data_IF_957265974436
#
_entry.id   IF_957265974436
#
_cell.length_a   1.000
_cell.length_b   1.000
_cell.length_c   1.000
_cell.angle_alpha   90.00
_cell.angle_beta   90.00
_cell.angle_gamma   90.00
#
_symmetry.space_group_name_H-M   'P 1'
#
loop_
_entity.id
_entity.type
_entity.pdbx_description
1 polymer ?
#
# COMPACT_ATOMS: atom_id res chain seq x y z
N UNK A 1 -26.25 20.10 -23.66
CA UNK A 1 -25.77 20.51 -22.24
C UNK A 1 -24.84 20.38 -21.89
N UNK A 2 -24.56 21.51 -20.55
CA UNK A 2 -23.16 21.51 -20.41
C UNK A 2 -23.30 20.51 -18.85
N UNK A 3 -21.98 19.82 -18.95
CA UNK A 3 -21.94 19.03 -17.61
C UNK A 3 -21.78 19.72 -16.59
N UNK A 4 -22.51 19.77 -15.01
CA UNK A 4 -22.42 20.24 -14.18
C UNK A 4 -20.57 19.86 -13.52
N UNK A 5 -20.08 20.90 -12.97
CA UNK A 5 -18.83 20.94 -12.38
C UNK A 5 -18.82 19.79 -10.54
N UNK A 6 -17.94 18.97 -11.21
CA UNK A 6 -17.65 17.84 -9.98
C UNK A 6 -18.03 17.92 -8.43
N UNK A 7 -17.75 19.78 -8.41
CA UNK A 7 -17.67 19.81 -7.02
C UNK A 7 -19.04 20.14 -6.37
N UNK A 8 -19.98 20.75 -7.69
CA UNK A 8 -21.08 21.25 -7.01
C UNK A 8 -22.27 20.16 -7.21
N UNK A 9 -21.61 19.12 -8.08
CA UNK A 9 -22.84 17.60 -7.67
C UNK A 9 -22.03 17.15 -5.87
N UNK A 10 -21.16 16.80 -5.84
CA UNK A 10 -20.34 16.49 -4.38
C UNK A 10 -21.14 17.42 -3.37
N UNK A 11 -21.07 19.13 -3.48
CA UNK A 11 -21.71 19.41 -2.79
C UNK A 11 -23.02 19.09 -2.25
N UNK A 12 -23.95 19.22 -3.52
CA UNK A 12 -25.86 18.30 -3.35
C UNK A 12 -25.57 16.92 -2.93
N UNK A 13 -24.53 16.45 -3.07
CA UNK A 13 -24.47 14.88 -2.24
C UNK A 13 -24.35 15.20 -0.89
N UNK A 14 -23.72 15.77 -0.53
CA UNK A 14 -23.02 16.42 1.26
C UNK A 14 -24.47 16.80 1.54
N UNK A 15 -25.18 17.62 0.98
CA UNK A 15 -26.65 18.38 1.69
C UNK A 15 -27.57 17.40 1.33
N UNK A 16 -27.74 16.25 0.90
CA UNK A 16 -28.67 14.95 0.73
C UNK A 16 -28.33 14.15 1.89
N UNK A 17 -27.23 14.12 2.22
CA UNK A 17 -26.38 13.42 3.27
C UNK A 17 -26.86 13.88 4.94
N UNK A 18 -26.65 14.78 4.80
CA UNK A 18 -27.56 15.81 6.13
C UNK A 18 -28.91 15.74 5.78
N UNK A 19 -29.56 15.62 4.87
CA UNK A 19 -31.22 15.50 5.06
C UNK A 19 -31.35 14.27 5.56
N UNK A 20 -30.84 13.21 4.80
CA UNK A 20 -31.11 11.60 5.07
C UNK A 20 -30.62 11.55 6.72
N UNK A 21 -29.36 11.82 7.10
CA UNK A 21 -29.26 11.49 8.47
C UNK A 21 -30.34 12.40 9.60
N UNK A 22 -30.50 13.43 9.58
CA UNK A 22 -31.70 14.33 9.98
C UNK A 22 -33.14 13.82 10.35
N UNK A 23 -33.55 12.86 8.74
CA UNK A 23 -34.55 12.44 8.58
C UNK A 23 -34.77 10.86 9.38
N UNK A 24 -33.93 10.28 9.34
CA UNK A 24 -33.48 8.95 9.80
C UNK A 24 -33.31 9.37 11.72
N UNK A 25 -32.83 10.21 12.17
CA UNK A 25 -32.87 10.31 13.48
C UNK A 25 -34.40 11.12 13.83
N UNK A 26 -35.22 11.33 13.15
CA UNK A 26 -36.53 11.82 13.32
C UNK A 26 -37.20 10.30 13.31
N UNK A 27 -36.79 9.38 12.30
CA UNK A 27 -37.60 8.28 12.30
C UNK A 27 -37.28 7.20 13.42
N UNK A 28 -36.19 7.82 14.02
CA UNK A 28 -35.74 6.90 15.17
C UNK A 28 -36.68 7.29 16.68
N UNK A 29 -36.84 8.62 16.04
CA UNK A 29 -38.04 8.97 17.50
C UNK A 29 -39.26 8.80 16.99
N UNK A 30 -39.73 8.41 15.90
CA UNK A 30 -40.98 8.43 15.09
C UNK A 30 -41.51 6.93 14.13
N UNK A 31 -40.76 5.75 15.03
CA UNK A 31 -40.82 4.93 14.13
C UNK A 31 -41.60 4.26 13.13
N UNK A 32 -42.77 4.80 13.77
CA UNK A 32 -44.26 4.28 12.44
C UNK A 32 -44.48 5.37 11.46
N UNK A 33 -43.79 6.63 11.39
CA UNK A 33 -44.16 7.46 10.32
C UNK A 33 -43.74 6.90 9.08
N UNK A 34 -44.75 6.21 8.28
CA UNK A 34 -44.13 6.26 7.29
C UNK A 34 -43.99 7.38 5.77
N UNK A 35 -44.33 8.72 6.45
CA UNK A 35 -43.73 9.89 5.55
C UNK A 35 -42.15 9.91 5.63
N UNK A 36 -42.06 9.72 7.09
CA UNK A 36 -40.20 10.28 7.19
C UNK A 36 -39.80 8.90 6.46
N UNK A 37 -40.53 7.63 6.46
CA UNK A 37 -39.80 6.01 5.70
C UNK A 37 -39.46 6.58 3.83
N UNK A 38 -40.76 6.98 3.43
CA UNK A 38 -40.75 7.74 1.69
C UNK A 38 -40.16 8.94 1.93
N UNK A 39 -39.90 9.54 2.73
CA UNK A 39 -38.70 10.68 2.40
C UNK A 39 -37.49 10.21 2.57
N UNK A 40 -37.19 9.24 2.90
CA UNK A 40 -35.76 8.60 3.26
C UNK A 40 -35.35 8.53 1.83
N UNK A 41 -36.54 7.13 1.00
CA UNK A 41 -36.39 6.23 0.55
C UNK A 41 -36.03 7.16 -0.85
N UNK A 42 -36.48 7.97 -1.16
CA UNK A 42 -36.68 9.29 -2.30
C UNK A 42 -35.49 10.41 -2.11
N UNK A 43 -34.91 10.74 -0.74
CA UNK A 43 -33.64 11.09 -0.78
C UNK A 43 -32.02 10.38 -1.39
N UNK A 44 -32.29 8.95 -0.96
CA UNK A 44 -31.25 7.88 -1.22
C UNK A 44 -31.79 7.93 -2.73
N UNK A 45 -32.57 7.85 -3.07
CA UNK A 45 -32.93 7.56 -4.68
C UNK A 45 -32.00 9.00 -5.20
N UNK A 46 -32.13 9.76 -4.81
CA UNK A 46 -31.97 10.80 -5.43
C UNK A 46 -30.19 10.88 -5.45
N UNK A 47 -30.14 10.57 -4.01
CA UNK A 47 -28.71 10.74 -3.72
C UNK A 47 -28.00 9.72 -4.87
N UNK A 48 -28.33 8.73 -5.00
CA UNK A 48 -28.09 7.62 -6.15
C UNK A 48 -28.08 8.14 -7.70
N UNK A 49 -28.52 9.08 -8.30
CA UNK A 49 -28.60 9.18 -9.48
C UNK A 49 -27.73 10.80 -9.05
N UNK A 50 -27.79 11.27 -8.05
CA UNK A 50 -26.18 12.42 -8.42
C UNK A 50 -24.45 11.76 -8.17
N UNK A 51 -24.68 10.56 -7.51
CA UNK A 51 -23.65 9.82 -7.31
C UNK A 51 -23.11 8.90 -9.00
N UNK A 52 -23.62 8.65 -9.45
CA UNK A 52 -24.15 8.66 -11.39
C UNK A 52 -23.12 9.70 -11.85
N UNK A 53 -24.32 11.00 -11.49
CA UNK A 53 -24.07 11.93 -12.33
C UNK A 53 -22.45 12.70 -12.05
N UNK A 54 -21.96 12.63 -10.80
CA UNK A 54 -20.43 12.77 -10.26
C UNK A 54 -19.59 11.84 -11.01
N UNK A 55 -19.42 10.69 -11.48
CA UNK A 55 -19.16 10.04 -11.99
C UNK A 55 -18.74 10.13 -13.53
N UNK A 56 -20.11 10.41 -14.07
CA UNK A 56 -19.80 10.74 -15.36
C UNK A 56 -19.58 12.42 -15.96
N UNK A 57 -19.29 13.54 -14.51
CA UNK A 57 -18.57 14.93 -14.57
C UNK A 57 -17.09 14.56 -14.06
N UNK A 58 -16.89 13.56 -13.89
CA UNK A 58 -15.15 13.43 -13.05
C UNK A 58 -14.52 13.14 -14.87
N UNK A 59 -15.39 12.28 -15.21
CA UNK A 59 -14.98 11.37 -16.48
C UNK A 59 -14.73 13.11 -17.42
N UNK A 60 -15.66 13.73 -17.67
CA UNK A 60 -15.88 14.72 -18.53
C UNK A 60 -14.57 15.90 -18.51
N UNK A 61 -14.79 16.10 -17.26
CA UNK A 61 -13.61 16.99 -16.50
C UNK A 61 -12.19 16.48 -16.18
N UNK A 62 -11.81 15.22 -16.92
CA UNK A 62 -10.56 14.65 -17.01
C UNK A 62 -9.93 13.67 -15.64
N UNK A 63 -10.69 13.85 -14.87
CA UNK A 63 -10.63 12.98 -13.73
C UNK A 63 -10.74 11.70 -12.93
N UNK A 64 -9.60 11.33 -12.51
CA UNK A 64 -9.74 9.69 -12.46
C UNK A 64 -10.95 9.28 -10.91
N UNK A 65 -11.42 8.23 -11.65
CA UNK A 65 -12.60 8.25 -10.21
C UNK A 65 -12.26 6.77 -9.56
N UNK A 66 -12.17 6.64 -8.62
CA UNK A 66 -11.90 5.77 -7.58
C UNK A 66 -13.03 5.35 -6.27
N UNK A 67 -13.18 4.53 -6.17
CA UNK A 67 -14.70 3.42 -5.73
C UNK A 67 -13.32 2.65 -4.29
N UNK A 68 -13.83 2.68 -2.99
CA UNK A 68 -13.28 1.80 -2.06
C UNK A 68 -14.22 1.60 -1.64
N UNK A 69 -14.16 0.26 -1.39
CA UNK A 69 -16.02 -0.63 -0.68
C UNK A 69 -15.74 -1.78 0.24
N UNK A 70 -15.96 -1.85 1.42
CA UNK A 70 -15.77 -2.68 2.53
C UNK A 70 -17.25 -3.24 2.18
N UNK A 71 -17.08 -4.74 1.83
CA UNK A 71 -18.26 -5.08 1.84
C UNK A 71 -18.51 -6.03 3.11
N UNK A 72 -18.78 -5.01 4.49
CA UNK A 72 -19.05 -5.82 5.43
C UNK A 72 -20.32 -6.72 5.82
N UNK A 73 -19.77 -7.92 6.09
CA UNK A 73 -21.18 -8.67 6.82
C UNK A 73 -22.22 -8.19 8.05
N UNK A 74 -21.44 -7.36 8.21
CA UNK A 74 -21.97 -6.63 9.65
C UNK A 74 -22.39 -4.92 9.24
N UNK A 75 -23.23 -4.14 9.50
CA UNK A 75 -23.56 -3.37 9.88
C UNK A 75 -22.65 -1.93 10.81
N UNK A 76 -21.61 -2.49 11.23
CA UNK A 76 -20.43 -1.74 11.68
C UNK A 76 -18.87 -1.89 11.27
N UNK A 77 -18.16 -1.10 10.96
CA UNK A 77 -16.83 -1.51 10.69
C UNK A 77 -15.73 -0.66 11.89
N UNK A 78 -15.15 -0.47 12.27
CA UNK A 78 -14.44 -0.01 13.48
C UNK A 78 -13.41 1.23 12.51
N UNK A 79 -13.64 2.14 12.99
CA UNK A 79 -12.76 3.32 12.31
C UNK A 79 -11.42 3.27 12.27
N UNK A 80 -10.30 2.64 12.83
CA UNK A 80 -9.22 2.06 12.80
C UNK A 80 -8.89 0.88 11.55
N UNK A 81 -10.29 -0.12 11.42
CA UNK A 81 -10.17 -0.70 10.18
C UNK A 81 -10.06 -0.15 8.96
N UNK A 82 -10.93 1.05 8.89
CA UNK A 82 -11.37 2.00 7.93
C UNK A 82 -10.24 2.72 7.03
N UNK A 83 -9.49 3.74 8.47
CA UNK A 83 -8.69 4.49 8.34
C UNK A 83 -6.97 3.64 7.97
N UNK A 84 -6.81 3.00 8.75
CA UNK A 84 -5.79 1.98 8.52
C UNK A 84 -5.74 1.18 7.18
N UNK A 85 -6.63 0.87 6.72
CA UNK A 85 -6.57 0.16 5.20
C UNK A 85 -6.55 1.29 3.98
N UNK A 86 -7.50 2.54 4.50
CA UNK A 86 -7.50 3.73 3.29
C UNK A 86 -5.70 4.49 3.01
N UNK A 87 -5.41 4.28 4.32
CA UNK A 87 -3.75 4.57 4.55
C UNK A 87 -3.01 4.05 3.55
N UNK A 88 -3.05 2.28 4.18
CA UNK A 88 -2.33 1.60 3.29
C UNK A 88 -2.39 1.34 1.76
N UNK A 89 -3.55 1.63 1.41
CA UNK A 89 -4.05 1.87 -0.03
C UNK A 89 -3.45 3.23 -0.40
N UNK A 90 -3.47 3.78 0.45
CA UNK A 90 -3.04 5.92 -0.51
C UNK A 90 -1.45 5.73 -0.77
N UNK A 91 -0.76 4.81 0.93
CA UNK A 91 0.78 4.99 0.72
C UNK A 91 0.85 3.69 -0.55
N UNK A 92 0.20 2.84 -1.08
CA UNK A 92 0.47 1.94 -1.98
C UNK A 92 0.35 2.82 -3.26
N UNK A 93 -0.33 3.43 -3.39
CA UNK A 93 -0.58 4.38 -4.98
C UNK A 93 0.50 5.22 -4.82
N UNK A 94 1.06 6.03 -3.67
CA UNK A 94 1.91 6.96 -3.77
C UNK A 94 3.14 6.57 -4.26
N UNK A 95 3.58 5.18 -3.47
CA UNK A 95 4.89 4.72 -4.17
C UNK A 95 4.69 3.96 -4.87
N UNK A 96 3.47 3.46 -5.74
CA UNK A 96 3.60 3.10 -7.28
C UNK A 96 4.28 4.10 -8.17
N UNK A 97 3.28 5.71 -7.66
CA UNK A 97 3.43 6.60 -8.93
C UNK A 97 4.29 7.50 -8.43
N UNK A 98 5.69 7.44 -7.34
CA UNK A 98 6.85 7.66 -7.73
C UNK A 98 8.07 6.85 -8.18
N UNK A 99 7.51 5.48 -8.36
CA UNK A 99 8.10 4.82 -9.45
C UNK A 99 8.04 5.17 -10.92
N UNK A 100 6.60 4.97 -10.92
CA UNK A 100 6.33 5.40 -12.38
C UNK A 100 6.65 7.06 -13.35
N UNK A 101 7.03 7.74 -11.88
CA UNK A 101 7.77 8.88 -12.66
C UNK A 101 8.81 9.22 -12.32
N UNK A 102 9.47 8.07 -11.76
CA UNK A 102 11.22 8.06 -12.26
C UNK A 102 11.66 8.80 -10.33
N UNK A 103 10.91 8.93 -9.32
CA UNK A 103 10.77 9.39 -8.26
C UNK A 103 11.07 11.28 -8.36
N UNK A 104 10.70 11.65 -9.45
CA UNK A 104 10.10 12.67 -9.50
C UNK A 104 9.19 13.55 -8.76
N UNK A 105 7.86 12.70 -8.74
CA UNK A 105 6.67 12.46 -7.44
C UNK A 105 6.91 11.84 -6.79
N UNK A 106 6.53 11.88 -5.86
CA UNK A 106 6.48 10.97 -4.40
C UNK A 106 5.33 10.88 -3.60
N UNK A 107 4.28 11.90 -4.11
CA UNK A 107 2.64 11.75 -3.87
C UNK A 107 1.51 12.07 -4.50
N UNK A 108 0.54 11.34 -5.14
CA UNK A 108 -0.35 11.35 -6.06
C UNK A 108 -1.33 11.84 -5.09
N UNK A 109 -2.01 13.45 -5.33
CA UNK A 109 -2.79 13.97 -4.71
C UNK A 109 -4.39 13.10 -4.50
N UNK A 110 -5.21 12.58 -3.86
CA UNK A 110 -6.23 11.96 -3.78
C UNK A 110 -7.24 12.38 -3.19
N UNK A 111 -8.54 12.52 -3.41
CA UNK A 111 -9.51 13.58 -2.75
C UNK A 111 -10.71 12.89 -2.56
N UNK A 112 -11.08 13.01 -1.57
CA UNK A 112 -12.27 12.49 -0.83
C UNK A 112 -13.63 13.28 -1.28
N UNK A 113 -14.20 12.82 -2.06
CA UNK A 113 -15.62 13.14 -2.93
C UNK A 113 -16.80 12.94 -1.69
N UNK A 114 -17.04 11.49 -1.23
CA UNK A 114 -18.27 11.39 -0.85
C UNK A 114 -18.51 9.96 -0.46
N UNK A 115 -19.32 9.60 0.43
CA UNK A 115 -19.18 8.44 1.11
C UNK A 115 -20.70 7.50 0.43
N UNK A 116 -20.90 6.43 0.44
CA UNK A 116 -22.08 5.70 -0.05
C UNK A 116 -23.10 5.31 1.16
N UNK A 117 -23.82 5.64 1.12
CA UNK A 117 -25.42 4.91 1.49
C UNK A 117 -25.33 3.60 1.74
N UNK A 118 -26.03 2.73 2.66
CA UNK A 118 -25.75 1.58 2.58
C UNK A 118 -24.66 0.29 2.61
N UNK A 119 -23.13 1.19 2.61
CA UNK A 119 -22.06 0.56 2.55
C UNK A 119 -21.01 1.31 3.28
N UNK A 120 -19.59 0.64 3.75
CA UNK A 120 -19.08 1.70 3.99
C UNK A 120 -17.98 1.71 2.44
N UNK A 121 -18.57 2.32 1.69
CA UNK A 121 -17.79 2.80 0.67
C UNK A 121 -17.59 4.21 0.59
N UNK A 122 -16.33 4.57 0.29
CA UNK A 122 -15.82 5.85 -0.13
C UNK A 122 -15.33 6.26 -1.83
N UNK A 123 -16.11 7.38 -2.55
CA UNK A 123 -15.54 8.08 -3.69
C UNK A 123 -14.56 8.77 -3.43
N UNK A 124 -13.92 8.25 -4.71
CA UNK A 124 -12.18 9.30 -4.43
C UNK A 124 -12.09 9.95 -5.57
N UNK A 125 -10.96 11.11 -5.86
CA UNK A 125 -10.74 11.43 -7.23
C UNK A 125 -9.28 12.11 -7.06
N UNK A 126 -8.59 12.13 -8.24
CA UNK A 126 -7.65 12.96 -8.44
C UNK A 126 -7.83 14.43 -8.54
N UNK A 127 -6.72 15.34 -8.72
CA UNK A 127 -7.04 16.81 -8.97
C UNK A 127 -7.56 16.63 -10.52
N UNK A 128 -8.56 17.90 -11.03
CA UNK A 128 -8.41 18.53 -11.70
C UNK A 128 -7.26 19.49 -11.85
N UNK A 129 -6.15 20.19 -12.23
CA UNK A 129 -5.61 21.11 -12.17
C UNK A 129 -5.57 21.95 -13.95
N UNK A 130 -6.72 22.78 -14.05
CA UNK A 130 -6.45 22.89 -15.67
C UNK A 130 -5.12 23.92 -15.82
N UNK A 131 -3.99 24.23 -14.70
CA UNK A 131 -2.68 24.30 -15.25
C UNK A 131 -1.72 23.03 -14.98
N UNK A 132 -2.23 22.01 -15.14
CA UNK A 132 -1.65 20.95 -15.11
C UNK A 132 -1.32 20.41 -16.74
N UNK A 133 -1.22 21.10 -17.35
CA UNK A 133 -1.16 20.92 -19.05
C UNK A 133 0.05 19.78 -19.28
N UNK A 134 0.01 19.17 -17.77
CA UNK A 134 1.61 17.91 -18.36
C UNK A 134 1.13 17.13 -18.86
N UNK A 135 0.69 16.44 -19.68
CA UNK A 135 0.35 15.31 -20.32
C UNK A 135 0.66 14.15 -20.08
N UNK A 136 2.46 14.79 -19.39
CA UNK A 136 3.19 13.24 -18.58
C UNK A 136 2.38 12.87 -17.23
N UNK A 137 2.11 13.80 -16.42
CA UNK A 137 1.73 13.75 -15.55
C UNK A 137 0.37 13.33 -15.22
N UNK A 138 -0.25 13.50 -16.19
CA UNK A 138 -1.86 12.93 -16.60
C UNK A 138 -1.53 11.05 -17.03
N UNK A 139 -0.83 10.52 -17.69
CA UNK A 139 -0.76 9.45 -18.18
C UNK A 139 0.29 8.93 -16.89
N UNK A 140 0.70 8.92 -16.22
CA UNK A 140 1.68 8.86 -14.92
C UNK A 140 0.60 8.07 -13.89
N UNK A 141 0.00 9.42 -14.09
CA UNK A 141 -1.52 8.71 -13.24
C UNK A 141 -2.34 7.63 -13.85
N UNK A 142 -2.80 7.42 -15.07
CA UNK A 142 -3.25 6.66 -15.49
C UNK A 142 -2.72 4.91 -15.65
N UNK A 143 -1.13 5.09 -15.73
CA UNK A 143 -0.04 4.22 -15.85
C UNK A 143 0.12 3.52 -14.04
N UNK A 144 0.17 4.27 -13.33
CA UNK A 144 0.09 3.95 -11.48
C UNK A 144 -1.10 3.21 -11.14
N UNK A 145 -2.35 3.74 -11.85
CA UNK A 145 -3.62 3.14 -11.26
C UNK A 145 -3.93 1.62 -12.60
N UNK A 146 -3.20 1.61 -13.63
CA UNK A 146 -3.40 0.65 -14.18
C UNK A 146 -2.34 -0.47 -13.29
N UNK A 147 -1.19 -0.39 -12.89
CA UNK A 147 -0.18 -0.84 -12.41
C UNK A 147 -0.38 -1.83 -11.04
N UNK A 148 -1.48 -0.90 -10.00
CA UNK A 148 -2.08 -1.17 -8.91
C UNK A 148 -2.66 -2.15 -9.15
N UNK A 149 -3.87 -1.54 -10.34
CA UNK A 149 -4.93 -2.64 -10.80
C UNK A 149 -4.31 -3.81 -11.37
N UNK A 150 -3.65 -3.87 -12.03
CA UNK A 150 -3.11 -5.24 -12.83
C UNK A 150 -2.80 -6.31 -11.41
N UNK A 151 -1.74 -5.47 -10.36
CA UNK A 151 -1.19 -6.30 -9.32
C UNK A 151 -2.50 -6.80 -8.62
N UNK A 152 -4.22 -6.21 -8.05
CA UNK A 152 -4.47 -6.29 -7.69
C UNK A 152 -5.76 -7.25 -7.61
N UNK A 153 -5.74 -7.82 -9.24
CA UNK A 153 -6.28 -8.68 -10.29
C UNK A 153 -5.44 -9.86 -10.29
N UNK A 154 -4.68 -10.02 -10.39
CA UNK A 154 -3.46 -11.23 -10.75
C UNK A 154 -3.78 -12.69 -9.44
N UNK A 155 -3.75 -13.30 -10.87
CA UNK A 155 -3.79 -14.84 -9.63
C UNK A 155 -2.89 -14.69 -9.37
N UNK A 156 -2.85 -16.12 -8.15
CA UNK A 156 -1.87 -16.68 -7.56
C UNK A 156 -0.57 -17.25 -7.96
N UNK A 157 -0.85 -17.54 -9.24
CA UNK A 157 0.22 -18.46 -10.27
C UNK A 157 1.34 -17.79 -11.17
N UNK A 158 0.52 -15.80 -11.13
CA UNK A 158 1.30 -15.13 -12.17
C UNK A 158 2.24 -13.92 -10.56
N UNK A 159 1.93 -14.41 -9.61
CA UNK A 159 2.69 -13.18 -8.99
C UNK A 159 3.82 -12.85 -8.63
N UNK A 160 4.84 -13.68 -9.26
CA UNK A 160 6.22 -13.71 -9.53
C UNK A 160 6.76 -12.91 -10.64
N UNK A 161 5.64 -13.19 -11.75
CA UNK A 161 5.47 -12.42 -13.10
C UNK A 161 5.15 -11.26 -12.98
N UNK A 162 4.25 -10.79 -12.36
CA UNK A 162 3.80 -9.67 -11.93
C UNK A 162 4.97 -8.48 -11.07
N UNK A 163 5.45 -9.08 -10.16
CA UNK A 163 6.66 -8.39 -9.32
C UNK A 163 7.49 -8.51 -10.34
N UNK A 164 7.76 -9.01 -10.71
CA UNK A 164 9.58 -8.74 -11.73
C UNK A 164 9.06 -7.77 -12.69
N UNK A 165 8.33 -7.88 -13.15
CA UNK A 165 7.32 -6.84 -14.63
C UNK A 165 7.66 -5.25 -14.07
N UNK A 166 6.98 -5.32 -12.37
CA UNK A 166 6.12 -4.14 -12.13
C UNK A 166 7.03 -3.61 -11.01
N UNK A 167 8.22 -4.49 -10.46
CA UNK A 167 8.63 -3.59 -8.95
C UNK A 167 10.18 -4.26 -8.98
N UNK A 168 10.58 -5.26 -9.71
CA UNK A 168 11.73 -5.77 -10.11
C UNK A 168 11.94 -6.27 -7.94
N UNK A 169 13.50 -5.52 -7.86
CA UNK A 169 14.24 -5.19 -6.49
C UNK A 169 13.57 -4.25 -5.39
N UNK A 170 12.48 -3.63 -5.86
CA UNK A 170 11.76 -2.39 -4.99
C UNK A 170 11.13 -3.16 -3.65
N UNK A 171 11.96 -3.06 -2.91
CA UNK A 171 11.72 -3.63 -1.35
C UNK A 171 10.85 -2.93 -0.80
N UNK A 172 11.16 -1.79 -0.63
CA UNK A 172 9.89 -0.45 -0.31
C UNK A 172 8.46 -0.76 -1.15
N UNK A 173 8.39 -0.91 -1.98
CA UNK A 173 6.91 -1.16 -3.05
C UNK A 173 6.48 -2.50 -2.46
N UNK A 174 7.23 -3.57 -2.53
CA UNK A 174 6.64 -4.61 -2.51
C UNK A 174 6.34 -4.68 -1.02
N UNK A 175 7.01 -4.09 0.42
CA UNK A 175 6.60 -3.71 1.68
C UNK A 175 4.91 -3.14 1.68
N UNK A 176 5.00 -2.13 1.03
CA UNK A 176 3.96 -1.31 0.90
C UNK A 176 2.39 -2.40 0.65
N UNK A 177 2.78 -3.21 -0.84
CA UNK A 177 1.62 -3.92 -0.77
C UNK A 177 1.57 -5.23 0.22
N UNK A 178 2.96 -5.52 0.81
CA UNK A 178 2.47 -6.81 1.26
C UNK A 178 1.67 -6.05 2.87
N UNK A 179 1.86 -4.93 3.30
CA UNK A 179 0.93 -4.21 4.38
C UNK A 179 -0.58 -4.46 3.93
N UNK A 180 -0.69 -3.35 2.68
CA UNK A 180 -2.32 -3.30 2.29
C UNK A 180 -2.93 -4.51 1.78
N UNK A 181 -2.51 -5.40 1.24
CA UNK A 181 -3.11 -6.90 1.69
C UNK A 181 -3.25 -7.41 3.24
N UNK A 182 -2.37 -7.36 4.21
CA UNK A 182 -2.01 -7.71 5.38
C UNK A 182 -3.15 -6.70 6.40
N UNK A 183 -3.80 -5.79 5.98
CA UNK A 183 -4.72 -4.88 6.40
C UNK A 183 -5.88 -5.22 6.23
N UNK A 184 -6.41 -5.92 4.98
CA UNK A 184 -7.54 -6.74 4.32
C UNK A 184 -7.54 -7.76 4.90
N UNK A 185 -6.56 -8.87 5.35
CA UNK A 185 -6.74 -9.93 5.88
C UNK A 185 -7.35 -9.61 7.11
N UNK A 186 -6.31 -8.73 8.56
CA UNK A 186 -6.79 -8.20 9.82
C UNK A 186 -7.82 -7.76 9.78
N UNK A 187 -8.62 -7.52 8.75
CA UNK A 187 -9.93 -6.64 8.63
C UNK A 187 -11.23 -7.44 9.10
N UNK A 188 -10.61 -8.96 8.64
CA UNK A 188 -11.98 -9.96 8.09
C UNK A 188 -12.75 -9.67 7.35
N UNK A 189 -12.70 -8.39 6.34
CA UNK A 189 -14.15 -8.09 5.60
C UNK A 189 -13.43 -7.71 4.01
N UNK A 190 -14.68 -8.52 2.84
CA UNK A 190 -14.04 -8.55 2.05
C UNK A 190 -13.80 -6.57 0.96
N UNK A 191 -12.75 -6.23 0.39
CA UNK A 191 -12.70 -4.94 -0.05
C UNK A 191 -12.96 -4.83 -1.88
N UNK A 192 -13.82 -4.00 -2.19
CA UNK A 192 -14.18 -3.90 -3.31
C UNK A 192 -13.62 -2.47 -3.90
N UNK A 193 -12.89 -2.90 -4.73
CA UNK A 193 -11.56 -1.21 -5.68
C UNK A 193 -12.60 -1.54 -6.80
N UNK A 194 -12.93 -0.07 -7.24
CA UNK A 194 -13.32 0.02 -8.28
C UNK A 194 -12.50 1.42 -9.23
N UNK A 195 -12.08 1.38 -10.22
CA UNK A 195 -11.67 3.08 -10.98
C UNK A 195 -12.18 2.72 -11.98
N UNK A 196 -11.49 3.99 -12.59
CA UNK A 196 -12.19 4.69 -13.99
C UNK A 196 -11.07 5.17 -14.40
N UNK A 197 -10.69 5.41 -15.61
CA UNK A 197 -9.66 6.69 -16.15
C UNK A 197 -10.17 7.30 -16.85
N UNK A 198 -10.47 8.70 -17.55
CA UNK A 198 -11.01 9.45 -18.19
C UNK A 198 -10.27 9.01 -19.63
N UNK A 199 -9.03 8.93 -19.27
CA UNK A 199 -7.89 8.74 -20.79
C UNK A 199 -7.99 7.63 -21.07
N UNK A 200 -7.87 6.40 -20.05
CA UNK A 200 -8.06 5.65 -20.98
C UNK A 200 -9.40 4.63 -21.33
N UNK A 201 -10.64 5.30 -20.83
CA UNK A 201 -11.85 5.37 -20.80
C UNK A 201 -12.04 4.19 -20.28
N UNK A 202 -11.23 3.39 -19.58
CA UNK A 202 -11.24 2.24 -18.98
C UNK A 202 -12.12 2.28 -17.53
N UNK A 203 -12.73 1.41 -17.35
CA UNK A 203 -13.04 1.10 -15.65
C UNK A 203 -13.08 -0.18 -15.46
N UNK A 204 -12.59 -0.62 -14.45
CA UNK A 204 -12.45 -1.61 -13.55
C UNK A 204 -12.73 -1.89 -12.56
N UNK A 205 -13.08 -2.93 -11.80
CA UNK A 205 -13.09 -3.58 -10.54
C UNK A 205 -12.45 -4.81 -9.99
N UNK A 206 -12.27 -4.55 -8.69
CA UNK A 206 -11.44 -5.91 -7.95
C UNK A 206 -11.83 -5.93 -6.83
N UNK A 207 -12.43 -7.33 -6.61
CA UNK A 207 -12.98 -7.81 -4.86
C UNK A 207 -11.60 -8.50 -4.29
N UNK A 208 -11.58 -8.33 -3.15
CA UNK A 208 -10.09 -8.84 -2.71
C UNK A 208 -10.87 -9.35 -1.17
N UNK A 209 -11.14 -11.02 -1.18
CA UNK A 209 -11.42 -11.25 -0.44
C UNK A 209 -10.37 -11.68 0.75
N UNK A 210 -10.32 -11.98 2.15
CA UNK A 210 -9.53 -11.77 3.42
C UNK A 210 -8.63 -12.79 2.77
N UNK A 211 -8.35 -14.48 2.75
CA UNK A 211 -8.44 -15.79 2.47
C UNK A 211 -7.22 -15.39 1.15
N UNK A 212 -7.63 -15.02 -0.09
CA UNK A 212 -6.32 -14.07 -1.27
C UNK A 212 -5.59 -13.03 -0.23
N UNK A 213 -6.04 -12.46 0.37
CA UNK A 213 -5.11 -11.13 0.80
C UNK A 213 -4.14 -12.20 1.68
N UNK A 214 -4.60 -12.77 2.84
CA UNK A 214 -3.51 -13.63 3.66
C UNK A 214 -2.52 -14.16 2.55
N UNK A 215 -2.73 -14.79 1.57
CA UNK A 215 -1.67 -15.43 0.40
C UNK A 215 -0.93 -14.50 -0.18
N UNK A 216 -2.00 -13.41 -0.15
CA UNK A 216 -0.67 -12.51 -1.37
C UNK A 216 -0.19 -11.61 -0.07
N UNK A 217 -0.34 -11.36 1.15
CA UNK A 217 0.42 -10.98 1.96
C UNK A 217 1.78 -11.86 2.08
N UNK A 218 1.46 -13.15 2.62
CA UNK A 218 2.37 -14.30 2.61
C UNK A 218 3.29 -14.49 1.60
N UNK A 219 2.79 -14.12 0.06
CA UNK A 219 3.90 -14.03 -0.54
C UNK A 219 4.96 -13.18 -0.86
N UNK A 220 4.27 -11.80 -0.48
CA UNK A 220 5.20 -10.24 -0.44
C UNK A 220 6.10 -10.66 0.53
N UNK A 221 5.26 -10.76 1.98
CA UNK A 221 6.14 -10.79 3.20
C UNK A 221 7.17 -11.68 2.85
N UNK A 222 7.36 -12.85 2.19
CA UNK A 222 8.63 -13.90 2.01
C UNK A 222 9.84 -13.05 0.94
N UNK A 223 9.32 -12.71 0.10
CA UNK A 223 10.17 -11.60 -1.13
C UNK A 223 10.45 -10.14 -0.57
N UNK A 224 10.16 -9.55 0.92
CA UNK A 224 10.93 -8.93 1.30
C UNK A 224 12.29 -8.85 1.85
N UNK A 225 12.02 -9.87 2.02
CA UNK A 225 13.91 -10.91 2.52
C UNK A 225 14.18 -11.60 1.20
N UNK A 226 15.38 -10.47 1.18
CA UNK A 226 16.92 -11.08 0.13
C UNK A 226 18.20 -11.44 0.94
N UNK A 227 18.66 -12.55 0.69
CA UNK A 227 19.65 -13.56 1.35
C UNK A 227 20.89 -13.43 0.44
N UNK A 228 21.90 -12.82 0.75
CA UNK A 228 22.82 -12.44 -0.34
C UNK A 228 24.70 -12.96 0.34
N UNK A 229 25.15 -13.91 0.14
CA UNK A 229 26.60 -14.20 0.29
C UNK A 229 27.40 -13.23 0.27
N UNK A 230 28.49 -12.30 0.77
CA UNK A 230 29.17 -11.66 0.64
C UNK A 230 30.46 -12.08 1.67
N UNK A 231 31.81 -11.62 0.88
CA UNK A 231 32.95 -11.98 1.14
C UNK A 231 33.87 -10.79 1.59
N UNK A 232 33.77 -10.27 2.70
CA UNK A 232 34.66 -9.07 3.25
C UNK A 232 36.25 -9.52 3.62
N UNK A 233 37.24 -8.07 3.52
CA UNK A 233 38.26 -8.13 4.50
C UNK A 233 38.43 -7.33 5.27
N UNK A 234 38.82 -7.55 6.07
CA UNK A 234 39.33 -6.56 7.11
C UNK A 234 39.63 -7.25 8.91
N UNK A 235 39.18 -6.36 9.76
CA UNK A 235 39.44 -6.99 11.26
C UNK A 235 38.21 -7.43 12.01
N UNK A 236 38.18 -8.59 12.85
CA UNK A 236 37.78 -8.85 13.83
C UNK A 236 38.03 -8.02 15.22
N UNK A 237 37.19 -7.24 15.76
CA UNK A 237 37.35 -6.72 16.92
C UNK A 237 36.67 -6.96 18.23
N UNK A 238 35.47 -7.33 18.30
CA UNK A 238 34.65 -8.01 19.09
C UNK A 238 34.33 -9.51 18.91
N UNK A 239 34.17 -9.76 20.35
CA UNK A 239 33.92 -11.15 20.17
C UNK A 239 32.60 -11.15 21.17
N UNK A 240 31.12 -12.03 21.13
CA UNK A 240 30.64 -12.55 22.45
C UNK A 240 30.40 -14.02 22.27
N UNK A 241 30.75 -14.55 23.02
CA UNK A 241 30.58 -16.07 23.13
C UNK A 241 28.94 -16.27 23.74
N UNK A 242 28.59 -15.55 24.85
CA UNK A 242 27.10 -15.92 25.32
C UNK A 242 26.11 -15.59 24.40
N UNK A 243 26.44 -14.50 23.54
CA UNK A 243 25.48 -13.84 22.59
C UNK A 243 25.65 -14.88 21.01
N UNK A 244 26.92 -15.18 21.09
CA UNK A 244 27.79 -15.61 19.88
C UNK A 244 27.34 -14.38 18.72
N UNK A 245 27.87 -13.17 18.92
CA UNK A 245 28.36 -12.14 18.09
C UNK A 245 29.71 -11.90 18.07
N UNK A 246 29.81 -11.35 16.64
CA UNK A 246 31.23 -11.05 16.50
C UNK A 246 31.05 -9.35 16.00
N UNK A 247 32.25 -8.67 16.44
CA UNK A 247 32.08 -7.14 15.45
C UNK A 247 33.31 -6.93 14.69
N UNK A 248 32.73 -7.31 13.50
CA UNK A 248 33.77 -6.94 12.41
C UNK A 248 34.09 -5.55 11.58
N UNK A 249 35.03 -5.00 11.41
CA UNK A 249 35.36 -3.45 10.49
C UNK A 249 35.87 -3.89 9.09
N UNK A 250 35.06 -3.63 8.40
CA UNK A 250 35.65 -3.67 7.02
C UNK A 250 36.41 -2.24 6.59
N UNK A 251 37.58 -2.46 6.06
CA UNK A 251 38.67 -1.48 5.93
C UNK A 251 38.92 -1.41 4.45
N UNK A 252 38.08 -2.00 3.25
CA UNK A 252 37.34 -1.61 2.00
C UNK A 252 37.17 -0.40 1.66
N UNK A 253 36.39 0.28 2.45
CA UNK A 253 35.29 1.01 1.97
C UNK A 253 34.86 2.09 2.88
N UNK A 254 35.99 2.06 4.03
CA UNK A 254 35.85 3.75 4.95
C UNK A 254 35.33 3.36 6.19
N UNK A 255 35.90 2.50 6.96
CA UNK A 255 35.44 1.56 8.26
C UNK A 255 34.00 1.03 8.32
N UNK A 256 33.28 0.40 7.65
CA UNK A 256 32.11 0.03 7.82
C UNK A 256 32.48 -0.90 9.31
N UNK A 257 31.29 -0.50 10.28
CA UNK A 257 31.46 -1.55 11.34
C UNK A 257 30.85 -2.43 11.45
N UNK A 258 30.29 -3.67 11.05
CA UNK A 258 29.59 -5.20 11.31
C UNK A 258 29.61 -6.01 12.29
N UNK A 259 27.93 -5.84 12.54
CA UNK A 259 27.44 -6.56 13.83
C UNK A 259 27.06 -7.82 13.16
N UNK A 260 27.92 -8.57 13.46
CA UNK A 260 27.04 -10.09 13.10
C UNK A 260 26.97 -11.67 13.76
N UNK A 261 25.85 -12.45 13.73
CA UNK A 261 25.79 -13.79 14.26
C UNK A 261 26.62 -14.84 14.05
N UNK A 262 26.79 -15.91 14.99
CA UNK A 262 27.66 -16.57 14.24
C UNK A 262 27.50 -17.79 15.31
N UNK A 263 27.08 -19.33 14.63
CA UNK A 263 26.76 -20.15 14.65
C UNK A 263 28.23 -21.20 16.08
N UNK A 264 27.66 -21.58 16.59
CA UNK A 264 28.33 -22.24 18.25
C UNK A 264 29.71 -23.27 17.54
N UNK A 265 29.16 -24.01 16.65
CA UNK A 265 30.61 -24.63 15.75
C UNK A 265 32.01 -23.57 15.45
N UNK A 266 31.38 -22.16 15.21
CA UNK A 266 32.47 -21.44 15.19
C UNK A 266 33.92 -20.77 15.71
N UNK A 267 33.05 -21.08 16.96
CA UNK A 267 33.54 -20.75 18.61
C UNK A 267 35.62 -20.52 18.41
N UNK A 268 35.49 -21.26 18.02
CA UNK A 268 37.07 -21.64 18.41
C UNK A 268 37.59 -20.63 16.64
N UNK A 269 37.40 -20.98 15.91
CA UNK A 269 38.03 -20.07 14.84
C UNK A 269 37.67 -18.63 14.78
N UNK A 270 36.69 -18.28 15.43
CA UNK A 270 36.33 -17.09 15.72
C UNK A 270 36.93 -16.14 16.97
N UNK A 271 37.33 -16.95 17.55
CA UNK A 271 38.29 -16.73 19.10
C UNK A 271 39.85 -17.08 18.18
N UNK A 272 40.15 -17.55 17.43
CA UNK A 272 42.03 -17.52 16.91
C UNK A 272 41.86 -15.98 16.19
N UNK A 273 40.70 -16.00 15.74
CA UNK A 273 40.71 -14.61 14.25
C UNK A 273 40.66 -13.22 15.18
N UNK A 274 40.66 -13.15 16.60
CA UNK A 274 40.29 -11.74 17.12
C UNK A 274 41.51 -11.01 17.26
N UNK A 275 41.56 -9.53 16.61
CA UNK A 275 42.19 -8.61 16.24
C UNK A 275 43.63 -9.03 15.28
N UNK A 276 42.98 -9.92 14.46
CA UNK A 276 43.86 -10.31 13.23
C UNK A 276 42.91 -10.03 12.06
N UNK A 277 43.57 -9.85 10.96
CA UNK A 277 43.46 -9.27 9.40
C UNK A 277 42.90 -10.61 9.04
N UNK A 278 41.70 -10.86 8.52
CA UNK A 278 40.42 -11.80 7.87
C UNK A 278 40.06 -11.94 7.12
N UNK A 279 39.60 -12.55 6.04
CA UNK A 279 38.64 -12.61 4.93
C UNK A 279 37.44 -13.41 5.97
N UNK A 280 35.99 -12.84 5.62
CA UNK A 280 35.11 -13.39 6.81
C UNK A 280 33.81 -13.11 5.71
N UNK A 281 33.53 -14.38 5.96
CA UNK A 281 31.72 -14.46 4.57
C UNK A 281 30.82 -14.26 5.38
N UNK A 282 29.84 -13.68 5.08
CA UNK A 282 28.67 -13.70 5.73
C UNK A 282 27.39 -13.76 4.93
N UNK A 283 26.27 -14.65 5.42
CA UNK A 283 25.35 -13.97 5.07
C UNK A 283 24.45 -13.08 5.39
N UNK A 284 24.12 -12.00 4.03
CA UNK A 284 23.42 -10.47 4.65
C UNK A 284 21.85 -11.06 4.52
N UNK A 285 20.59 -10.98 5.61
CA UNK A 285 19.98 -10.67 5.17
C UNK A 285 19.11 -9.64 4.92
N UNK A 286 18.74 -8.91 3.96
CA UNK A 286 18.46 -7.52 4.05
C UNK A 286 16.80 -7.62 3.99
N UNK A 287 16.14 -6.79 5.04
CA UNK A 287 14.65 -6.48 5.14
C UNK A 287 14.57 -5.03 5.20
N UNK A 288 13.40 -4.39 4.56
CA UNK A 288 13.05 -3.13 4.27
C UNK A 288 11.97 -2.68 5.67
N UNK A 289 12.72 -2.06 6.95
CA UNK A 289 12.34 -1.44 8.18
C UNK A 289 11.17 -0.51 7.74
N UNK A 290 9.36 -0.64 7.57
CA UNK A 290 8.80 0.13 7.68
C UNK A 290 8.61 1.63 8.80
N UNK A 291 8.74 1.09 9.56
CA UNK A 291 8.92 2.32 11.02
C UNK A 291 10.02 2.96 10.52
N UNK A 292 10.83 3.05 10.05
CA UNK A 292 12.28 3.69 9.90
C UNK A 292 12.65 4.05 8.68
N UNK A 293 11.95 3.60 7.44
CA UNK A 293 11.51 3.73 5.94
C UNK A 293 13.04 3.72 5.76
N UNK A 294 13.33 2.35 5.96
CA UNK A 294 15.15 2.28 5.34
C UNK A 294 15.18 0.68 5.32
N UNK A 295 16.10 0.23 4.40
CA UNK A 295 16.77 -0.89 4.87
C UNK A 295 17.43 -1.16 6.10
N UNK A 296 17.27 -2.85 6.86
CA UNK A 296 17.92 -3.20 7.83
C UNK A 296 18.95 -4.45 7.29
N UNK A 297 20.08 -4.37 7.40
CA UNK A 297 20.81 -5.21 7.40
C UNK A 297 20.97 -6.35 8.39
N UNK A 298 20.73 -7.68 8.51
CA UNK A 298 21.50 -8.57 9.65
C UNK A 298 22.22 -9.49 9.23
N UNK A 299 23.43 -9.79 9.46
CA UNK A 299 24.59 -10.38 9.66
C UNK A 299 24.57 -11.59 10.08
N UNK A 300 25.04 -12.53 9.17
CA UNK A 300 25.87 -13.92 9.70
C UNK A 300 26.62 -14.26 9.71
N UNK A 301 27.87 -14.59 10.09
CA UNK A 301 29.35 -15.04 9.91
C UNK A 301 28.93 -16.63 9.79
N UNK A 302 29.59 -16.97 8.39
CA UNK A 302 29.75 -18.60 7.68
C UNK A 302 30.78 -19.22 7.84
N UNK A 303 32.18 -18.34 7.96
CA UNK A 303 33.05 -18.55 7.85
C UNK A 303 34.21 -17.67 7.81
N UNK A 304 35.20 -18.23 8.64
CA UNK A 304 36.47 -17.15 8.40
C UNK A 304 37.75 -17.89 8.47
N UNK A 305 38.55 -16.81 7.81
CA UNK A 305 39.85 -16.83 7.68
C UNK A 305 41.12 -16.22 7.90
N UNK A 306 41.98 -16.58 8.09
CA UNK A 306 43.22 -15.90 8.08
C UNK A 306 43.47 -15.07 6.42
N UNK A 307 43.36 -13.88 6.71
CA UNK A 307 43.97 -13.22 5.03
C UNK A 307 45.66 -13.55 5.20
N UNK A 308 45.95 -14.53 4.49
CA UNK A 308 47.73 -14.80 3.87
C UNK A 308 48.25 -13.87 3.09
#
# INVERSE_FOLDING_TARGET
MQQRKPEIVTREIQDLDKMILSSSELLFQFPKDDLLRLNIEQLEHRKSELLKELEISLEFYGQHSLKYVFKSISDKIKLETLLGSLNTFKSLIDKTFEKVTGGKNNNLPIYFNTVFSGSYGIQLSTPFEEKLLDHDYEKAIDETLKVVGNLLVTDEGQLDEALNNHFGDDRKLISKYALFFKRIHESNEPVKIEWSSPISKQSREVTIEPEKAQFIHTFFSKKQISEETIELLGILKGLSLIRYRVEFVNDIEGKEYITAKFDESLSEEVIDSIDKYVIAQFNVSIKYNEAQDKEEKQYRLISIRPNK
#
